data_IF_892501158507
#
_entry.id   IF_892501158507
#
_cell.length_a   1.000
_cell.length_b   1.000
_cell.length_c   1.000
_cell.angle_alpha   90.00
_cell.angle_beta   90.00
_cell.angle_gamma   90.00
#
_symmetry.space_group_name_H-M   'P 1'
#
loop_
_entity.id
_entity.type
_entity.pdbx_description
1 polymer ?
#
# COMPACT_ATOMS: atom_id res chain seq x y z
N UNK A 1 40.89 -8.66 9.91
CA UNK A 1 39.48 -8.83 8.45
C UNK A 1 38.34 -9.45 8.99
N UNK A 2 38.56 -10.52 9.49
CA UNK A 2 36.92 -11.26 10.19
C UNK A 2 36.02 -10.36 10.52
N UNK A 3 36.06 -9.74 11.19
CA UNK A 3 35.21 -8.80 12.14
C UNK A 3 34.08 -8.28 11.36
N UNK A 4 35.24 -7.32 10.08
CA UNK A 4 34.04 -6.77 8.79
C UNK A 4 33.29 -7.87 8.28
N UNK A 5 33.78 -8.77 7.73
CA UNK A 5 32.77 -9.90 7.05
C UNK A 5 31.68 -10.25 8.18
N UNK A 6 31.92 -10.05 9.43
CA UNK A 6 30.43 -10.52 10.28
C UNK A 6 29.35 -9.74 10.24
N UNK A 7 30.59 -8.29 10.65
CA UNK A 7 29.70 -7.19 10.39
C UNK A 7 28.71 -7.24 9.22
N UNK A 8 28.94 -7.20 7.55
CA UNK A 8 28.54 -7.25 6.81
C UNK A 8 27.15 -8.38 6.77
N UNK A 9 27.49 -9.48 7.29
CA UNK A 9 26.65 -10.73 7.36
C UNK A 9 25.34 -10.33 8.06
N UNK A 10 25.74 -9.56 9.52
CA UNK A 10 24.48 -9.10 10.20
C UNK A 10 23.65 -7.53 9.36
N UNK A 11 24.60 -6.98 8.54
CA UNK A 11 23.67 -5.95 8.32
C UNK A 11 22.46 -6.54 6.99
N UNK A 12 23.03 -7.62 6.18
CA UNK A 12 22.58 -8.28 5.18
C UNK A 12 21.30 -9.09 5.46
N UNK A 13 21.64 -9.61 6.59
CA UNK A 13 20.19 -10.58 7.04
C UNK A 13 19.14 -9.83 7.95
N UNK A 14 19.23 -8.57 8.45
CA UNK A 14 18.19 -7.02 8.46
C UNK A 14 17.54 -6.47 7.59
N UNK A 15 18.58 -6.59 6.65
CA UNK A 15 17.41 -6.09 5.17
C UNK A 15 16.11 -6.73 4.98
N UNK A 16 16.21 -8.04 4.69
CA UNK A 16 14.71 -8.31 4.77
C UNK A 16 13.41 -8.46 5.73
N UNK A 17 13.86 -7.76 6.33
CA UNK A 17 12.72 -7.57 7.85
C UNK A 17 12.18 -6.11 7.39
N UNK A 18 13.10 -5.03 6.70
CA UNK A 18 12.34 -3.58 6.51
C UNK A 18 11.98 -3.94 5.23
N UNK A 19 12.32 -4.65 4.17
CA UNK A 19 11.54 -5.30 2.81
C UNK A 19 10.20 -5.50 2.53
N UNK A 20 9.95 -6.19 3.96
CA UNK A 20 8.41 -7.04 3.94
C UNK A 20 7.39 -5.68 4.27
N UNK A 21 7.57 -4.79 4.90
CA UNK A 21 6.79 -3.61 5.12
C UNK A 21 6.18 -2.65 4.37
N UNK A 22 6.56 -2.95 3.03
CA UNK A 22 5.90 -1.94 1.90
C UNK A 22 5.14 -2.45 1.19
N UNK A 23 4.34 -3.61 1.37
CA UNK A 23 3.45 -4.53 0.43
C UNK A 23 2.13 -4.88 1.19
N UNK A 24 1.14 -4.58 2.07
CA UNK A 24 0.44 -5.08 2.48
C UNK A 24 -0.74 -6.12 1.87
N UNK A 25 -1.10 -5.65 0.59
CA UNK A 25 -1.69 -6.44 -0.12
C UNK A 25 -1.40 -6.17 -1.26
N UNK A 26 -1.64 -7.00 -2.27
CA UNK A 26 -1.52 -7.36 -3.80
C UNK A 26 -2.96 -7.11 -4.38
N UNK A 27 -4.06 -8.13 -3.63
CA UNK A 27 -4.85 -8.09 -4.31
C UNK A 27 -6.32 -7.08 -3.86
N UNK A 28 -7.65 -6.95 -4.66
CA UNK A 28 -8.12 -6.20 -3.78
C UNK A 28 -9.53 -7.43 -2.45
N UNK A 29 -9.31 -8.67 -3.09
CA UNK A 29 -9.71 -9.69 -1.97
C UNK A 29 -8.99 -9.84 -0.70
N UNK A 30 -7.51 -9.65 -0.98
CA UNK A 30 -6.51 -9.33 0.56
C UNK A 30 -6.92 -8.94 1.84
N UNK A 31 -7.98 -7.94 1.40
CA UNK A 31 -8.19 -7.05 1.77
C UNK A 31 -9.88 -7.05 3.01
N UNK A 32 -10.18 -6.41 3.97
CA UNK A 32 -11.92 -6.78 4.11
C UNK A 32 -13.09 -6.02 3.57
N UNK A 33 -14.06 -7.25 3.52
CA UNK A 33 -14.79 -6.87 2.91
C UNK A 33 -15.69 -5.02 2.57
N UNK A 34 -15.16 -4.44 3.38
CA UNK A 34 -15.20 -3.04 3.31
C UNK A 34 -13.90 -2.21 2.82
N UNK A 35 -13.06 -2.97 2.15
CA UNK A 35 -11.69 -2.40 1.93
C UNK A 35 -11.29 -3.08 0.27
N UNK A 36 -10.36 -1.96 -0.41
CA UNK A 36 -9.78 -2.72 -1.42
C UNK A 36 -8.30 -2.02 -1.21
N UNK A 37 -7.39 -3.16 -2.18
CA UNK A 37 -6.11 -2.79 -2.28
C UNK A 37 -5.79 -1.83 -3.25
N UNK A 38 -5.16 -0.49 -2.30
CA UNK A 38 -4.52 0.71 -2.55
C UNK A 38 -3.59 0.39 -3.15
N UNK A 39 -2.75 0.76 -4.60
CA UNK A 39 -1.18 0.64 -4.89
C UNK A 39 -0.72 1.41 -5.32
N UNK A 40 0.59 1.80 -4.11
CA UNK A 40 1.35 3.23 -5.15
C UNK A 40 2.65 2.72 -5.20
N UNK A 41 3.32 3.80 -5.94
CA UNK A 41 4.94 3.71 -6.08
C UNK A 41 5.72 2.86 -5.76
N UNK A 42 5.42 2.88 -3.84
CA UNK A 42 6.04 2.37 -3.12
C UNK A 42 5.66 1.58 -1.99
N UNK A 43 4.39 0.62 -2.38
CA UNK A 43 3.76 0.21 -2.01
C UNK A 43 2.58 -0.27 -1.75
N UNK A 44 1.68 -0.79 -0.72
CA UNK A 44 0.36 -1.08 -0.89
C UNK A 44 0.00 -0.94 0.28
N UNK A 45 -1.84 -0.97 0.37
CA UNK A 45 -2.39 -1.06 2.01
C UNK A 45 -3.95 -0.98 1.49
N UNK A 46 -4.77 -1.99 2.59
CA UNK A 46 -5.64 -2.19 2.25
C UNK A 46 -6.48 -0.11 3.02
N UNK A 47 -7.22 0.33 1.42
CA UNK A 47 -8.25 1.44 1.93
C UNK A 47 -9.59 1.48 2.18
N UNK A 48 -9.59 2.31 2.82
CA UNK A 48 -12.27 1.95 2.82
C UNK A 48 -12.17 2.27 1.70
N UNK A 49 -13.26 1.53 0.94
CA UNK A 49 -14.07 2.13 -0.27
C UNK A 49 -14.38 2.63 -0.18
N UNK A 50 -15.10 3.48 -1.53
CA UNK A 50 -15.85 4.66 -1.46
C UNK A 50 -16.36 4.60 -2.94
N UNK A 51 -17.43 5.80 -2.81
CA UNK A 51 -18.68 5.18 -3.72
C UNK A 51 -17.97 5.51 -5.00
N UNK A 52 -18.01 4.63 -6.17
CA UNK A 52 -17.64 3.93 -7.70
C UNK A 52 -18.57 5.35 -8.36
N UNK A 53 -19.45 6.26 -7.87
CA UNK A 53 -19.64 7.54 -8.84
C UNK A 53 -18.83 8.42 -9.33
N UNK A 54 -18.07 8.88 -8.45
CA UNK A 54 -17.20 10.27 -8.37
C UNK A 54 -16.03 10.29 -7.74
N UNK A 55 -15.24 10.13 -8.52
CA UNK A 55 -13.68 10.13 -7.97
C UNK A 55 -13.56 11.33 -7.69
N UNK A 56 -12.44 11.56 -7.08
CA UNK A 56 -12.02 12.76 -5.85
C UNK A 56 -13.37 13.25 -5.36
N UNK A 57 -14.15 12.70 -5.28
CA UNK A 57 -15.24 13.03 -4.24
C UNK A 57 -14.59 13.08 -2.80
N UNK A 58 -14.74 13.53 -1.78
CA UNK A 58 -14.09 14.09 -0.60
C UNK A 58 -15.13 12.72 0.40
N UNK A 59 -14.43 11.88 0.83
CA UNK A 59 -15.01 10.97 2.02
C UNK A 59 -14.21 10.87 3.02
N UNK A 60 -13.74 11.68 3.41
CA UNK A 60 -12.88 12.42 4.85
C UNK A 60 -12.61 13.29 4.86
N UNK A 61 -12.23 13.62 6.41
CA UNK A 61 -11.75 15.29 6.53
C UNK A 61 -10.48 15.94 5.08
N UNK A 62 -9.90 14.91 5.22
CA UNK A 62 -8.77 15.23 4.16
C UNK A 62 -8.86 14.00 3.10
N UNK A 63 -9.31 13.41 2.83
CA UNK A 63 -9.19 12.02 2.21
C UNK A 63 -10.22 11.65 0.71
N UNK A 64 -9.75 11.63 0.09
CA UNK A 64 -10.48 11.62 -1.79
C UNK A 64 -10.98 10.12 -1.90
N UNK A 65 -11.74 10.13 -2.60
CA UNK A 65 -12.18 9.11 -3.32
C UNK A 65 -10.93 8.74 -4.83
N UNK A 66 -10.42 8.36 -4.62
CA UNK A 66 -9.94 7.65 -5.68
C UNK A 66 -9.37 6.22 -6.50
N UNK A 67 -9.73 6.00 -7.79
CA UNK A 67 -9.35 4.67 -8.51
C UNK A 67 -8.25 4.06 -8.11
N UNK A 68 -8.70 2.69 -7.77
CA UNK A 68 -7.84 1.59 -7.13
C UNK A 68 -7.28 0.58 -8.94
N UNK A 69 -5.86 0.34 -8.98
CA UNK A 69 -5.92 -1.05 -9.70
C UNK A 69 -5.42 -1.61 -8.60
N UNK A 70 -5.70 -3.35 -8.93
CA UNK A 70 -4.92 -4.50 -8.29
C UNK A 70 -4.17 -5.12 -8.88
N UNK A 71 -3.22 -5.62 -8.18
CA UNK A 71 -2.59 -6.70 -9.92
C UNK A 71 -2.57 -7.43 -10.27
N UNK A 72 -3.92 -8.09 -10.65
CA UNK A 72 -5.43 -8.14 -12.08
C UNK A 72 -5.64 -7.27 -12.52
N UNK A 73 -5.66 -6.16 -12.52
CA UNK A 73 -5.87 -5.16 -12.98
C UNK A 73 -7.60 -4.89 -13.23
N UNK A 74 -8.31 -5.46 -11.85
CA UNK A 74 -9.49 -5.38 -11.22
C UNK A 74 -9.49 -4.01 -10.92
N UNK A 75 -10.78 -3.57 -11.12
CA UNK A 75 -11.31 -1.76 -10.75
C UNK A 75 -11.87 -1.67 -9.19
N UNK A 76 -11.54 -0.95 -8.11
CA UNK A 76 -12.21 -0.48 -7.13
C UNK A 76 -11.85 0.66 -7.22
N UNK A 77 -12.77 2.01 -6.00
CA UNK A 77 -12.86 3.10 -5.49
C UNK A 77 -12.59 3.00 -3.97
N UNK A 78 -11.21 3.74 -4.01
CA UNK A 78 -10.74 3.65 -2.64
C UNK A 78 -10.80 5.53 -1.43
N UNK A 79 -10.56 5.21 -0.62
CA UNK A 79 -10.60 6.81 0.03
C UNK A 79 -9.43 6.57 0.42
N UNK A 80 -8.60 7.80 -0.07
CA UNK A 80 -7.35 7.77 1.18
C UNK A 80 -6.65 9.25 0.94
N UNK A 81 -6.15 9.13 2.11
CA UNK A 81 -5.38 10.75 2.16
C UNK A 81 -4.42 11.31 1.60
N UNK A 82 -4.67 12.26 0.59
CA UNK A 82 -3.42 13.36 -0.36
C UNK A 82 -2.93 13.77 0.34
N UNK A 83 -1.62 13.30 1.10
CA UNK A 83 -1.03 13.91 1.50
C UNK A 83 0.57 14.93 0.57
N UNK A 84 -0.25 16.17 0.75
CA UNK A 84 0.42 17.07 -0.21
C UNK A 84 2.10 17.27 0.23
N UNK A 85 2.80 16.86 -0.94
CA UNK A 85 4.42 16.55 -0.76
C UNK A 85 4.72 18.23 -0.68
#
# INVERSE_FOLDING_TARGET
>A
MIFNIISLLLFILLLPKYTKCQWNCHYHYDCGLEQACYMQSYGSYCAPKCNFAFEYSICGLYDFCLKSLDESENEDFVCVRILSK
#
